data_IF_285963126376
#
_entry.id   IF_285963126376
#
_cell.length_a   1.000
_cell.length_b   1.000
_cell.length_c   1.000
_cell.angle_alpha   90.00
_cell.angle_beta   90.00
_cell.angle_gamma   90.00
#
_symmetry.space_group_name_H-M   'P 1'
#
loop_
_entity.id
_entity.type
_entity.pdbx_description
1 polymer ?
#
# COMPACT_ATOMS: atom_id res chain seq x y z
N UNK A 1 6.87 -0.48 -12.81
CA UNK A 1 5.40 -0.56 -13.45
C UNK A 1 4.57 0.45 -12.03
N UNK A 2 3.90 1.32 -12.39
CA UNK A 2 3.32 1.81 -11.03
C UNK A 2 1.90 1.16 -10.85
N UNK A 3 1.13 1.11 -9.99
CA UNK A 3 -0.09 0.54 -9.53
C UNK A 3 -1.05 1.37 -8.69
N UNK A 4 -2.51 1.48 -8.68
CA UNK A 4 -3.25 1.52 -8.11
C UNK A 4 -3.66 1.14 -6.46
N UNK A 5 -3.70 1.31 -5.47
CA UNK A 5 -3.83 0.76 -4.39
C UNK A 5 -4.51 1.82 -3.62
N UNK A 6 -6.16 1.07 -3.08
CA UNK A 6 -6.63 1.49 -1.60
C UNK A 6 -6.39 0.98 -0.11
N UNK A 7 -5.75 2.27 0.22
CA UNK A 7 -5.12 1.84 1.70
C UNK A 7 -6.45 1.40 3.12
N UNK A 8 -6.73 0.82 3.12
CA UNK A 8 -7.93 -0.04 4.34
C UNK A 8 -7.64 -0.09 5.42
N UNK A 9 -5.99 -0.30 6.17
CA UNK A 9 -5.61 -0.31 7.43
C UNK A 9 -4.13 0.31 7.67
N UNK A 10 -3.86 0.24 8.92
CA UNK A 10 -2.36 0.73 9.54
C UNK A 10 -2.05 -0.56 9.95
N UNK A 11 -0.57 -0.29 9.76
CA UNK A 11 0.06 -1.76 10.01
C UNK A 11 0.39 -0.92 12.22
N UNK A 12 1.01 -2.13 12.94
CA UNK A 12 1.42 -1.37 14.17
C UNK A 12 2.77 -0.18 14.12
N UNK A 13 3.14 -0.19 12.87
CA UNK A 13 4.70 0.53 12.39
C UNK A 13 4.45 2.20 12.15
N UNK A 14 2.60 2.12 11.78
CA UNK A 14 2.17 3.30 11.47
C UNK A 14 2.56 3.52 9.37
N UNK A 15 2.73 2.35 9.43
CA UNK A 15 2.84 2.14 7.16
C UNK A 15 0.95 1.80 6.68
N UNK A 16 0.38 2.21 5.67
CA UNK A 16 -0.60 2.01 5.36
C UNK A 16 0.00 0.77 4.50
N UNK A 17 -1.59 0.12 4.84
CA UNK A 17 -2.07 -1.16 4.42
C UNK A 17 -2.81 -1.25 3.35
N UNK A 18 -2.29 -1.71 2.42
CA UNK A 18 -2.80 -1.96 1.17
C UNK A 18 -2.88 -2.84 0.25
N UNK A 19 -3.64 -3.30 -0.70
CA UNK A 19 -3.80 -4.74 -1.84
C UNK A 19 -4.17 -4.15 -2.99
N UNK A 20 -2.57 -4.77 -3.93
CA UNK A 20 -2.28 -4.95 -4.93
C UNK A 20 -3.87 -5.28 -5.70
N UNK A 21 -3.95 -5.55 -7.40
CA UNK A 21 -4.87 -6.03 -7.84
C UNK A 21 -4.76 -7.55 -7.96
N UNK A 22 -3.42 -8.00 -8.12
CA UNK A 22 -2.90 -9.43 -8.08
C UNK A 22 -3.53 -9.98 -6.51
N UNK A 23 -3.93 -9.10 -5.32
CA UNK A 23 -4.34 -9.93 -3.88
C UNK A 23 -2.75 -9.29 -3.15
N UNK A 24 -1.58 -9.23 -3.31
CA UNK A 24 -0.79 -8.90 -2.78
C UNK A 24 -0.68 -7.69 -1.90
N UNK A 25 -0.39 -8.17 -0.46
CA UNK A 25 -0.41 -6.97 0.35
C UNK A 25 1.12 -5.94 0.55
N UNK A 26 0.89 -4.51 0.14
CA UNK A 26 1.61 -3.55 0.41
C UNK A 26 1.55 -2.82 1.47
N UNK A 27 2.70 -2.19 1.90
CA UNK A 27 2.91 -1.55 2.99
C UNK A 27 3.21 -0.39 2.23
N UNK A 28 2.66 0.78 2.55
CA UNK A 28 2.98 1.92 2.11
C UNK A 28 3.76 2.79 3.30
N UNK A 29 4.80 4.01 3.50
CA UNK A 29 5.14 4.30 4.53
C UNK A 29 4.61 5.98 3.90
N UNK A 30 4.34 6.35 5.34
CA UNK A 30 3.41 7.58 5.10
C UNK A 30 2.42 7.44 4.24
N UNK A 31 1.74 6.48 4.22
CA UNK A 31 0.07 6.41 3.74
C UNK A 31 -0.86 6.27 5.29
N UNK A 32 -2.17 7.18 4.68
CA UNK A 32 -3.17 7.46 5.90
C UNK A 32 -4.25 6.40 5.52
N UNK A 33 -5.32 6.22 6.29
CA UNK A 33 -6.56 5.42 6.15
C UNK A 33 -7.59 6.06 4.82
N UNK A 34 -7.70 5.25 4.11
CA UNK A 34 -8.66 5.72 3.47
C UNK A 34 -7.84 6.67 1.95
N UNK A 35 -6.55 6.35 2.26
CA UNK A 35 -5.77 7.24 0.81
C UNK A 35 -5.92 5.95 -0.23
N UNK A 36 -6.08 6.79 -1.43
CA UNK A 36 -5.81 6.34 -2.71
C UNK A 36 -5.05 6.61 -3.54
N UNK A 37 -3.69 5.86 -3.76
CA UNK A 37 -2.33 6.19 -3.97
C UNK A 37 -2.01 5.53 -5.38
N UNK A 38 -1.15 6.03 -5.95
CA UNK A 38 -0.20 5.45 -6.91
C UNK A 38 0.84 5.04 -6.69
N UNK A 39 1.28 3.65 -6.45
CA UNK A 39 2.81 2.71 -6.04
C UNK A 39 3.51 2.56 -7.00
N UNK A 40 4.82 2.97 -7.13
CA UNK A 40 5.60 1.89 -7.62
C UNK A 40 6.49 0.81 -6.84
N UNK A 41 6.31 -0.41 -6.89
CA UNK A 41 6.69 -1.12 -6.22
C UNK A 41 8.67 -1.07 -6.69
N UNK A 42 9.73 -0.83 -5.68
CA UNK A 42 10.59 -0.96 -5.55
C UNK A 42 11.37 -2.14 -4.95
N UNK A 43 10.70 -2.76 -4.06
CA UNK A 43 11.18 -3.95 -3.35
C UNK A 43 10.14 -5.01 -3.33
N UNK A 44 10.67 -6.51 -3.76
CA UNK A 44 9.37 -7.67 -3.08
C UNK A 44 10.37 -8.54 -2.99
N UNK A 45 9.63 -9.28 -1.78
CA UNK A 45 10.51 -10.76 -1.16
C UNK A 45 9.41 -11.47 -1.03
#
# INVERSE_FOLDING_TARGET
>A
MSTQVNIYDLAVGGEGVGRLADGRVVFVAGAALNDELVVSITEEK
#
